data_IF_042318757554
#
_entry.id   IF_042318757554
#
_cell.length_a   1.000
_cell.length_b   1.000
_cell.length_c   1.000
_cell.angle_alpha   90.00
_cell.angle_beta   90.00
_cell.angle_gamma   90.00
#
_symmetry.space_group_name_H-M   'P 1'
#
loop_
_entity.id
_entity.type
_entity.pdbx_description
1 polymer ?
#
# COMPACT_ATOMS: atom_id res chain seq x y z
N UNK A 1 -23.89 -11.44 22.82
CA UNK A 1 -23.40 -9.89 22.38
C UNK A 1 -22.92 -9.78 21.37
N UNK A 2 -22.69 -9.12 20.32
CA UNK A 2 -22.12 -9.02 19.35
C UNK A 2 -20.59 -8.66 19.59
N UNK A 3 -19.51 -9.23 19.42
CA UNK A 3 -18.53 -8.87 19.07
C UNK A 3 -17.97 -8.06 17.91
N UNK A 4 -17.60 -6.63 18.96
CA UNK A 4 -17.24 -4.95 18.45
C UNK A 4 -16.04 -5.21 17.76
N UNK A 5 -15.33 -5.85 18.76
CA UNK A 5 -13.75 -5.93 18.18
C UNK A 5 -13.06 -4.65 18.51
N UNK A 6 -12.11 -4.61 18.86
CA UNK A 6 -11.43 -3.23 19.50
C UNK A 6 -11.74 -2.19 18.75
N UNK A 7 -12.50 -1.23 19.51
CA UNK A 7 -13.66 -0.20 19.24
C UNK A 7 -13.20 1.04 19.87
N UNK A 8 -12.50 1.01 20.72
CA UNK A 8 -11.82 1.82 22.17
C UNK A 8 -11.03 2.82 21.59
N UNK A 9 -10.18 2.37 20.74
CA UNK A 9 -9.08 2.91 20.55
C UNK A 9 -8.93 3.15 19.09
N UNK A 10 -8.96 4.29 18.52
CA UNK A 10 -8.59 4.81 17.28
C UNK A 10 -7.50 4.49 16.14
N UNK A 11 -7.77 3.84 15.12
CA UNK A 11 -6.99 3.15 14.25
C UNK A 11 -5.50 4.12 14.26
N UNK A 12 -4.71 3.57 14.42
CA UNK A 12 -3.39 3.51 14.52
C UNK A 12 -2.62 4.10 12.78
N UNK A 13 -3.56 4.68 12.14
CA UNK A 13 -2.74 4.93 10.80
C UNK A 13 -2.68 6.15 10.83
N UNK A 14 -1.26 6.58 9.74
CA UNK A 14 -0.97 7.94 9.31
C UNK A 14 -1.27 7.88 7.75
N UNK A 15 -2.37 8.91 7.48
CA UNK A 15 -3.14 8.53 6.43
C UNK A 15 -1.86 9.87 5.59
N UNK A 16 -1.08 11.24 6.32
CA UNK A 16 -0.18 11.71 6.02
C UNK A 16 0.79 11.19 5.21
N UNK A 17 1.63 10.42 5.96
CA UNK A 17 2.72 9.46 5.32
C UNK A 17 2.05 8.53 4.63
N UNK A 18 1.18 7.72 4.25
CA UNK A 18 0.71 7.06 3.31
C UNK A 18 0.30 8.00 1.95
N UNK A 19 -0.60 8.94 2.04
CA UNK A 19 -0.29 10.17 1.08
C UNK A 19 1.20 10.12 0.36
N UNK A 20 2.11 10.45 1.29
CA UNK A 20 3.51 10.82 0.89
C UNK A 20 4.32 9.28 0.22
N UNK A 21 3.84 8.53 1.11
CA UNK A 21 4.37 7.40 0.40
C UNK A 21 3.97 6.99 -1.15
N UNK A 22 3.03 6.75 -1.50
CA UNK A 22 1.72 7.07 -2.65
C UNK A 22 2.87 8.15 -3.61
N UNK A 23 2.85 9.29 -3.47
CA UNK A 23 3.27 10.29 -4.31
C UNK A 23 4.68 9.95 -4.82
N UNK A 24 5.70 9.48 -3.78
CA UNK A 24 7.00 9.39 -3.60
C UNK A 24 6.93 8.40 -4.66
N UNK A 25 6.46 7.30 -4.39
CA UNK A 25 6.50 5.76 -5.37
C UNK A 25 6.05 6.05 -7.16
N UNK A 26 4.86 6.67 -7.09
CA UNK A 26 4.36 7.39 -8.44
C UNK A 26 5.63 8.43 -9.01
N UNK A 27 6.15 9.29 -8.64
CA UNK A 27 6.91 10.31 -8.97
C UNK A 27 8.11 9.42 -9.59
N UNK A 28 8.79 8.60 -8.69
CA UNK A 28 9.85 7.46 -8.79
C UNK A 28 9.58 6.83 -10.23
N UNK A 29 8.54 6.20 -10.28
CA UNK A 29 8.06 5.46 -11.23
C UNK A 29 8.13 5.89 -12.53
N UNK A 30 7.28 7.37 -12.88
CA UNK A 30 7.29 8.12 -13.69
C UNK A 30 8.51 8.17 -14.31
N UNK A 31 9.56 8.86 -13.39
CA UNK A 31 10.60 9.22 -13.79
C UNK A 31 11.46 8.07 -14.05
N UNK A 32 11.44 6.73 -13.71
CA UNK A 32 12.12 5.31 -14.11
C UNK A 32 11.50 5.54 -15.99
N UNK A 33 10.45 5.73 -16.13
CA UNK A 33 9.56 5.52 -17.37
C UNK A 33 9.96 6.65 -18.54
N UNK A 34 10.09 7.78 -18.01
CA UNK A 34 10.12 9.15 -18.79
C UNK A 34 11.61 8.93 -18.92
N UNK A 35 12.40 8.58 -18.48
CA UNK A 35 14.30 8.49 -18.71
C UNK A 35 14.66 7.13 -19.67
N UNK A 36 13.85 6.21 -19.76
CA UNK A 36 13.92 4.98 -20.83
C UNK A 36 14.45 5.75 -22.30
N UNK A 37 13.48 6.58 -22.61
CA UNK A 37 14.50 6.67 -24.31
C UNK A 37 15.50 7.52 -23.91
N UNK A 38 15.81 8.60 -23.01
CA UNK A 38 17.54 9.30 -23.16
C UNK A 38 18.26 8.06 -22.47
N UNK A 39 18.11 7.41 -21.49
CA UNK A 39 18.95 6.14 -21.54
C UNK A 39 19.30 5.19 -22.76
N UNK A 40 18.19 5.09 -23.21
CA UNK A 40 18.68 4.26 -24.66
C UNK A 40 19.32 4.90 -25.78
N UNK A 41 19.02 5.99 -25.82
CA UNK A 41 19.70 7.11 -26.70
C UNK A 41 21.41 7.34 -26.69
N UNK A 42 21.20 7.60 -24.66
CA UNK A 42 22.99 7.24 -24.50
C UNK A 42 23.51 6.08 -25.07
N UNK A 43 23.04 5.05 -24.71
CA UNK A 43 23.73 3.99 -24.90
C UNK A 43 23.95 3.56 -26.11
N UNK A 44 23.15 4.00 -27.23
CA UNK A 44 23.31 3.64 -28.43
C UNK A 44 24.46 4.17 -29.10
N UNK A 45 24.40 5.89 -28.19
CA UNK A 45 25.37 6.60 -28.70
C UNK A 45 27.16 6.40 -28.41
N UNK A 46 26.62 5.68 -27.05
CA UNK A 46 28.27 4.82 -26.55
C UNK A 46 28.68 3.98 -27.07
N UNK A 47 27.64 2.54 -27.91
CA UNK A 47 27.53 2.04 -28.97
C UNK A 47 28.49 2.25 -30.13
N UNK A 48 28.15 3.61 -30.73
CA UNK A 48 28.85 3.90 -31.76
C UNK A 48 30.39 4.01 -31.61
N UNK A 49 30.96 3.97 -30.75
CA UNK A 49 32.73 4.13 -30.69
C UNK A 49 33.05 2.72 -30.12
N UNK A 50 32.31 2.56 -29.36
CA UNK A 50 32.83 0.99 -28.81
C UNK A 50 32.94 0.01 -29.90
N UNK A 51 34.11 -0.98 -29.59
CA UNK A 51 34.48 -2.41 -30.57
C UNK A 51 34.84 -3.09 -29.68
N UNK A 52 34.50 -4.49 -30.32
CA UNK A 52 35.15 -5.97 -29.90
C UNK A 52 33.96 -6.12 -28.39
N UNK A 53 34.57 -7.37 -27.66
CA UNK A 53 33.99 -7.91 -26.50
C UNK A 53 33.11 -6.65 -25.32
N UNK A 54 34.48 -5.63 -25.33
CA UNK A 54 33.55 -4.49 -24.39
C UNK A 54 31.80 -3.63 -24.91
N UNK A 55 32.11 -3.90 -26.12
CA UNK A 55 30.68 -3.35 -27.00
C UNK A 55 30.02 -4.38 -26.26
N UNK A 56 29.58 -5.58 -26.57
CA UNK A 56 28.97 -6.40 -26.76
C UNK A 56 28.55 -6.42 -25.08
N UNK A 57 29.62 -6.80 -23.94
CA UNK A 57 29.13 -6.37 -22.15
C UNK A 57 28.34 -4.63 -21.96
N UNK A 58 28.56 -4.17 -22.56
CA UNK A 58 28.13 -2.95 -22.64
C UNK A 58 26.63 -2.38 -22.93
N UNK A 59 25.99 -3.21 -23.87
CA UNK A 59 25.28 -3.53 -24.47
C UNK A 59 24.09 -4.42 -23.97
N UNK A 60 24.66 -5.82 -23.41
CA UNK A 60 23.93 -6.73 -22.18
C UNK A 60 23.86 -5.89 -21.31
N UNK A 61 24.52 -5.49 -20.61
CA UNK A 61 24.27 -4.16 -19.31
C UNK A 61 23.15 -3.75 -19.60
N UNK A 62 23.30 -2.55 -20.61
CA UNK A 62 21.96 -1.74 -20.57
C UNK A 62 20.87 -2.04 -21.05
N UNK A 63 20.66 -3.02 -21.77
CA UNK A 63 19.26 -3.70 -21.81
C UNK A 63 18.74 -4.52 -20.48
N UNK A 64 19.80 -5.22 -19.81
CA UNK A 64 19.65 -5.69 -18.07
C UNK A 64 18.86 -4.71 -17.42
N UNK A 65 19.79 -3.62 -17.76
CA UNK A 65 19.48 -2.33 -17.16
C UNK A 65 17.81 -1.42 -17.09
N UNK A 66 18.23 -1.60 -18.66
CA UNK A 66 16.82 -1.23 -18.73
C UNK A 66 15.12 -2.26 -18.72
N UNK A 67 15.58 -3.07 -18.81
CA UNK A 67 14.35 -4.35 -18.29
C UNK A 67 14.53 -4.09 -16.40
N UNK A 68 15.26 -3.76 -15.69
CA UNK A 68 15.25 -3.95 -14.56
C UNK A 68 14.26 -2.24 -14.20
N UNK A 69 14.43 -1.36 -14.84
CA UNK A 69 14.31 0.18 -14.45
C UNK A 69 12.75 -0.39 -14.87
N UNK A 70 12.13 -1.15 -16.00
CA UNK A 70 10.79 -1.00 -16.06
C UNK A 70 9.78 -1.79 -15.28
N UNK A 71 10.80 -3.15 -14.45
CA UNK A 71 10.19 -4.04 -13.23
C UNK A 71 10.13 -2.85 -12.20
N UNK A 72 11.21 -2.11 -11.97
CA UNK A 72 11.07 -1.24 -10.71
C UNK A 72 9.76 -0.60 -10.56
N UNK A 73 10.04 0.72 -11.75
CA UNK A 73 8.68 1.10 -12.29
C UNK A 73 7.24 0.60 -11.75
N UNK A 74 7.26 -0.83 -12.24
CA UNK A 74 5.45 -1.48 -12.10
C UNK A 74 5.66 -1.67 -10.62
N UNK A 75 6.43 -2.33 -10.38
CA UNK A 75 6.54 -2.67 -8.50
C UNK A 75 6.51 -1.32 -7.53
N UNK A 76 7.01 -0.43 -8.01
CA UNK A 76 6.83 0.70 -7.17
C UNK A 76 5.01 1.40 -7.51
N UNK A 77 4.32 1.32 -8.55
CA UNK A 77 3.09 1.60 -8.87
C UNK A 77 2.19 0.41 -8.11
N UNK A 78 2.67 -0.82 -8.00
CA UNK A 78 2.06 -1.53 -7.40
C UNK A 78 2.10 -1.58 -5.76
N UNK A 79 3.14 -1.00 -4.94
CA UNK A 79 3.33 -0.85 -4.18
C UNK A 79 2.22 0.51 -3.64
N UNK A 80 2.52 1.72 -4.54
CA UNK A 80 1.61 2.43 -4.23
C UNK A 80 -0.30 2.31 -4.34
N UNK A 81 -0.40 1.32 -5.57
CA UNK A 81 -1.88 0.82 -5.42
C UNK A 81 -2.45 0.09 -3.70
N UNK A 82 -1.37 -0.28 -2.99
CA UNK A 82 -1.53 -1.74 -1.83
C UNK A 82 -1.45 -0.20 -1.03
N UNK A 83 -0.63 0.67 -0.65
CA UNK A 83 -0.70 1.56 0.42
C UNK A 83 -1.96 2.24 0.47
N UNK A 84 -2.70 2.55 -1.19
CA UNK A 84 -4.12 3.58 -1.04
C UNK A 84 -4.86 2.51 -0.58
N UNK A 85 -5.24 1.17 -0.85
CA UNK A 85 -5.90 0.57 -0.43
C UNK A 85 -6.52 0.25 1.22
N UNK A 86 -4.78 0.04 1.48
CA UNK A 86 -4.40 0.54 3.01
C UNK A 86 -5.00 1.34 3.76
N UNK A 87 -4.87 2.96 3.13
CA UNK A 87 -5.43 3.67 3.57
C UNK A 87 -6.69 3.91 3.94
N UNK A 88 -7.52 3.49 2.53
CA UNK A 88 -9.00 3.63 2.22
C UNK A 88 -9.87 2.51 3.06
N UNK A 89 -8.68 1.37 3.86
CA UNK A 89 -9.49 -0.11 5.03
C UNK A 89 -9.42 0.57 5.71
N UNK A 90 -8.06 1.53 6.04
CA UNK A 90 -7.71 2.25 7.61
C UNK A 90 -9.32 3.55 8.00
N UNK A 91 -9.46 3.68 6.75
CA UNK A 91 -10.31 4.83 7.40
C UNK A 91 -11.43 4.40 7.53
N UNK A 92 -12.17 3.21 6.76
CA UNK A 92 -13.81 2.48 7.00
C UNK A 92 -13.70 1.92 8.21
N UNK A 93 -12.67 1.14 8.92
CA UNK A 93 -12.15 0.81 10.30
C UNK A 93 -12.67 2.22 11.00
N UNK A 94 -11.71 3.14 11.12
CA UNK A 94 -11.51 4.14 11.52
C UNK A 94 -13.42 4.94 11.82
N UNK A 95 -13.82 4.74 10.84
CA UNK A 95 -15.33 5.52 10.81
C UNK A 95 -16.52 4.14 11.36
N UNK A 96 -16.26 2.87 11.19
CA UNK A 96 -16.54 1.77 12.06
C UNK A 96 -16.70 1.65 13.33
N UNK A 97 -15.27 1.92 14.14
CA UNK A 97 -15.25 2.35 15.36
C UNK A 97 -15.76 3.29 15.97
N UNK A 98 -16.18 4.18 15.29
CA UNK A 98 -16.44 5.80 15.23
C UNK A 98 -17.94 5.53 16.18
N UNK A 99 -18.91 4.74 14.92
CA UNK A 99 -20.57 4.68 15.10
C UNK A 99 -20.36 3.44 16.06
N UNK A 100 -19.43 2.20 16.12
CA UNK A 100 -19.95 1.21 17.45
C UNK A 100 -20.17 1.83 18.92
N UNK A 101 -18.78 2.82 19.02
CA UNK A 101 -18.79 3.61 20.08
C UNK A 101 -20.00 4.69 20.50
N UNK A 102 -20.55 5.16 19.24
CA UNK A 102 -21.69 5.68 19.59
C UNK A 102 -23.09 5.26 19.77
N UNK A 103 -23.12 4.00 19.20
CA UNK A 103 -24.16 3.13 19.55
C UNK A 103 -23.98 2.15 20.91
N UNK A 104 -23.01 2.06 21.38
CA UNK A 104 -22.75 1.37 22.56
C UNK A 104 -23.23 2.62 23.94
N UNK A 105 -22.79 3.64 23.64
CA UNK A 105 -22.56 5.06 24.70
C UNK A 105 -24.26 5.29 24.81
N UNK A 106 -24.84 5.41 23.28
CA UNK A 106 -26.64 5.13 23.23
C UNK A 106 -27.19 4.20 24.06
N UNK A 107 -27.27 2.70 24.24
CA UNK A 107 -27.29 1.69 24.56
C UNK A 107 -27.08 2.11 26.13
N UNK A 108 -25.86 2.49 26.45
CA UNK A 108 -25.39 2.36 27.90
C UNK A 108 -26.08 3.64 28.42
N UNK A 109 -26.95 4.60 27.63
CA UNK A 109 -27.38 5.84 28.54
C UNK A 109 -29.30 4.99 28.34
N UNK A 110 -29.45 3.74 27.22
CA UNK A 110 -30.99 3.78 27.53
C UNK A 110 -30.88 2.78 28.75
N UNK A 111 -30.15 1.75 29.03
CA UNK A 111 -30.19 0.89 30.31
C UNK A 111 -29.87 1.45 31.47
N UNK A 112 -29.42 2.79 31.60
CA UNK A 112 -29.61 3.60 32.96
C UNK A 112 -30.80 4.14 32.92
N UNK A 113 -32.01 4.59 32.05
CA UNK A 113 -33.07 4.89 32.03
C UNK A 113 -34.04 3.55 32.63
N UNK A 114 -33.86 2.66 31.63
CA UNK A 114 -34.64 1.37 31.91
C UNK A 114 -34.44 0.35 33.61
N UNK A 115 -33.45 0.98 33.74
CA UNK A 115 -33.50 0.63 35.70
C UNK A 115 -34.16 1.34 35.76
N UNK A 116 -35.07 2.44 35.95
CA UNK A 116 -35.80 3.16 36.36
C UNK A 116 -37.24 2.70 35.90
N UNK A 117 -37.47 2.30 34.75
CA UNK A 117 -39.04 2.13 33.87
C UNK A 117 -38.72 0.94 33.08
N UNK A 118 -39.71 -0.36 34.04
CA UNK A 118 -39.80 -1.39 33.73
C UNK A 118 -39.49 -1.82 32.16
N UNK A 119 -38.87 -2.83 31.60
CA UNK A 119 -38.60 -2.95 30.12
C UNK A 119 -39.19 -3.92 29.12
N UNK A 120 -39.25 -3.32 28.04
CA UNK A 120 -40.09 -3.90 26.42
C UNK A 120 -39.14 -3.05 25.52
N UNK A 121 -38.05 -3.13 25.26
CA UNK A 121 -37.13 -3.42 24.25
C UNK A 121 -35.95 -4.29 24.13
N UNK A 122 -36.81 -5.28 22.58
CA UNK A 122 -35.64 -5.40 22.53
C UNK A 122 -34.09 -5.52 21.92
N UNK A 123 -32.90 -6.37 21.81
CA UNK A 123 -31.92 -6.40 21.37
C UNK A 123 -31.43 -5.81 20.02
N UNK A 124 -31.20 -4.65 20.17
CA UNK A 124 -30.92 -4.07 18.69
C UNK A 124 -29.62 -4.60 18.53
N UNK A 125 -29.31 -5.20 17.66
CA UNK A 125 -27.80 -5.60 17.17
C UNK A 125 -27.56 -4.16 16.45
N UNK A 126 -25.70 -4.28 16.86
CA UNK A 126 -25.38 -3.12 16.46
C UNK A 126 -24.88 -2.79 14.74
N UNK A 127 -25.26 -1.13 14.88
CA UNK A 127 -25.32 -0.96 13.02
C UNK A 127 -24.16 -0.88 11.96
N UNK A 128 -23.25 -1.53 12.54
CA UNK A 128 -21.72 -2.10 11.96
C UNK A 128 -21.35 -3.44 11.63
N UNK A 129 -21.15 -3.47 10.54
CA UNK A 129 -20.33 -4.64 9.82
C UNK A 129 -19.32 -4.87 10.92
N UNK A 130 -18.96 -6.12 9.92
CA UNK A 130 -17.74 -6.87 10.66
C UNK A 130 -16.51 -5.70 10.79
N UNK A 131 -15.29 -6.18 10.96
CA UNK A 131 -14.01 -5.49 10.90
C UNK A 131 -13.24 -5.27 9.80
N UNK A 132 -12.24 -4.57 9.32
CA UNK A 132 -11.57 -4.46 7.83
C UNK A 132 -11.45 -5.90 7.78
N UNK A 133 -10.99 -6.06 6.36
CA UNK A 133 -9.77 -7.29 6.04
C UNK A 133 -8.58 -6.91 6.54
N UNK A 134 -8.16 -7.80 6.66
CA UNK A 134 -6.35 -7.35 6.41
C UNK A 134 -5.94 -7.13 5.22
N UNK A 135 -5.31 -6.12 4.47
CA UNK A 135 -4.51 -5.69 3.57
C UNK A 135 -3.45 -6.00 3.54
N UNK A 136 -2.48 -6.77 2.58
CA UNK A 136 -0.81 -6.89 2.54
C UNK A 136 -0.64 -6.24 1.39
N UNK A 137 0.74 -5.26 1.82
CA UNK A 137 1.66 -4.55 0.75
C UNK A 137 2.14 -6.00 0.34
N UNK A 138 2.61 -6.15 -1.40
CA UNK A 138 3.33 -7.22 -1.87
C UNK A 138 4.98 -6.63 -1.30
N UNK A 139 5.58 -7.57 -0.33
CA UNK A 139 6.96 -7.45 -0.23
C UNK A 139 7.47 -8.18 -1.05
N UNK A 140 8.52 -7.89 -1.73
CA UNK A 140 9.30 -9.03 -2.61
C UNK A 140 10.68 -8.73 -2.13
N UNK A 141 10.89 -9.86 -1.58
CA UNK A 141 12.34 -10.28 -1.18
C UNK A 141 13.42 -10.31 -2.32
N UNK A 142 14.08 -9.28 -2.43
CA UNK A 142 15.06 -8.55 -3.51
C UNK A 142 15.79 -9.62 -3.47
N UNK A 143 15.82 -10.51 -4.71
CA UNK A 143 16.50 -11.71 -4.79
C UNK A 143 17.55 -11.02 -5.64
N UNK A 144 18.65 -10.77 -4.86
CA UNK A 144 20.34 -10.29 -5.51
C UNK A 144 20.17 -11.91 -5.88
N UNK A 145 20.26 -11.09 -7.69
CA UNK A 145 21.07 -12.55 -8.28
C UNK A 145 21.98 -12.15 -8.27
N UNK A 146 23.45 -12.74 -8.20
CA UNK A 146 24.35 -12.69 -8.05
C UNK A 146 25.16 -13.12 -8.93
N UNK A 147 25.82 -12.07 -9.08
CA UNK A 147 26.14 -12.15 -10.52
C UNK A 147 27.43 -12.58 -10.51
N UNK A 148 27.27 -14.06 -11.62
CA UNK A 148 28.36 -14.87 -11.64
C UNK A 148 29.66 -13.72 -12.34
N UNK A 149 30.81 -13.77 -11.69
CA UNK A 149 31.94 -13.80 -12.56
C UNK A 149 32.47 -14.34 -13.17
N UNK A 150 32.26 -14.40 -14.58
CA UNK A 150 33.11 -15.34 -15.78
C UNK A 150 34.43 -15.48 -15.04
N UNK A 151 34.98 -16.64 -15.02
CA UNK A 151 36.42 -16.72 -14.63
C UNK A 151 37.23 -17.00 -16.29
#
# INVERSE_FOLDING_TARGET
MADLGAIEEDVPFDTGLAESVISAFTDAAATLEGQAGTRAAAATSALAEFRGRFAELFRQNAQTGAGDAVELAARLKEVAVAVGRLRDEAAKEQQRRVLAREWKRKKDSRNLFEQIGEGLFGEEDPPVGPPAEEVSIPVQEASVRARETPA
#
